data_IF_011029947962
#
_entry.id   IF_011029947962
#
_cell.length_a   1.000
_cell.length_b   1.000
_cell.length_c   1.000
_cell.angle_alpha   90.00
_cell.angle_beta   90.00
_cell.angle_gamma   90.00
#
_symmetry.space_group_name_H-M   'P 1'
#
loop_
_entity.id
_entity.type
_entity.pdbx_description
1 polymer ?
#
# COMPACT_ATOMS: atom_id res chain seq x y z
N UNK A 1 -12.59 -35.06 -12.19
CA UNK A 1 -13.02 -33.66 -11.80
C UNK A 1 -12.63 -32.88 -12.98
N UNK A 2 -13.36 -32.61 -14.31
CA UNK A 2 -12.68 -31.72 -15.26
C UNK A 2 -13.28 -30.42 -14.88
N UNK A 3 -12.48 -29.47 -15.33
CA UNK A 3 -12.71 -27.76 -15.21
C UNK A 3 -12.95 -27.33 -16.78
N UNK A 4 -14.36 -26.52 -17.20
CA UNK A 4 -14.81 -26.05 -18.28
C UNK A 4 -14.56 -24.91 -18.17
N UNK A 5 -14.39 -23.94 -19.50
CA UNK A 5 -14.28 -22.49 -19.16
C UNK A 5 -15.76 -22.37 -19.97
N UNK A 6 -15.80 -21.34 -18.75
CA UNK A 6 -17.25 -20.47 -17.89
C UNK A 6 -17.70 -19.38 -19.44
N UNK A 7 -17.33 -18.99 -20.34
CA UNK A 7 -17.88 -18.35 -21.57
C UNK A 7 -17.50 -18.68 -23.04
N UNK A 8 -17.61 -20.05 -22.84
CA UNK A 8 -17.90 -21.11 -24.07
C UNK A 8 -19.31 -21.55 -24.54
N UNK A 9 -20.34 -21.21 -24.26
CA UNK A 9 -21.38 -21.59 -24.18
C UNK A 9 -22.19 -22.87 -23.75
N UNK A 10 -21.64 -23.56 -23.51
CA UNK A 10 -21.02 -24.74 -22.90
C UNK A 10 -22.88 -25.17 -22.20
N UNK A 11 -23.39 -26.08 -22.91
CA UNK A 11 -25.20 -26.44 -22.44
C UNK A 11 -25.37 -26.71 -21.20
N UNK A 12 -24.45 -27.75 -20.47
CA UNK A 12 -24.68 -28.30 -19.37
C UNK A 12 -23.83 -26.74 -18.25
N UNK A 13 -22.81 -26.18 -18.51
CA UNK A 13 -22.67 -25.10 -17.76
C UNK A 13 -23.69 -23.97 -18.18
N UNK A 14 -24.17 -23.43 -19.05
CA UNK A 14 -25.78 -22.10 -18.95
C UNK A 14 -26.65 -23.07 -17.69
N UNK A 15 -27.07 -24.18 -18.05
CA UNK A 15 -27.91 -25.16 -17.25
C UNK A 15 -27.84 -25.18 -15.85
N UNK A 16 -26.08 -25.09 -15.60
CA UNK A 16 -26.17 -25.25 -14.30
C UNK A 16 -25.77 -24.03 -13.73
N UNK A 17 -25.93 -22.64 -14.39
CA UNK A 17 -25.97 -21.56 -14.07
C UNK A 17 -27.18 -21.00 -14.07
N UNK A 18 -27.68 -20.81 -15.32
CA UNK A 18 -29.37 -21.21 -14.77
C UNK A 18 -30.14 -21.57 -13.44
N UNK A 19 -30.15 -22.60 -13.76
CA UNK A 19 -30.53 -23.67 -12.16
C UNK A 19 -29.78 -22.98 -10.85
N UNK A 20 -28.53 -22.23 -10.71
CA UNK A 20 -27.78 -21.76 -9.80
C UNK A 20 -28.52 -20.13 -9.51
N UNK A 21 -29.09 -19.58 -10.88
CA UNK A 21 -29.88 -18.43 -10.44
C UNK A 21 -31.36 -18.59 -9.98
N UNK A 22 -32.01 -19.68 -10.60
CA UNK A 22 -33.48 -19.90 -9.69
C UNK A 22 -33.28 -20.05 -9.10
N UNK A 23 -31.88 -20.88 -8.39
CA UNK A 23 -32.26 -20.86 -6.68
C UNK A 23 -31.90 -20.06 -5.79
N UNK A 24 -31.66 -18.64 -6.33
CA UNK A 24 -31.20 -17.53 -5.47
C UNK A 24 -32.90 -16.57 -5.65
N UNK A 25 -33.71 -17.11 -6.12
CA UNK A 25 -35.04 -16.01 -6.34
C UNK A 25 -35.96 -17.14 -5.09
N UNK A 26 -35.13 -18.24 -4.82
CA UNK A 26 -36.12 -18.78 -3.84
C UNK A 26 -35.99 -18.21 -1.85
N UNK A 27 -36.86 -18.11 -1.90
CA UNK A 27 -36.75 -18.05 -0.25
C UNK A 27 -35.51 -18.81 0.85
N UNK A 28 -34.86 -18.35 1.12
CA UNK A 28 -33.85 -19.07 1.63
C UNK A 28 -34.53 -19.57 2.96
N UNK A 29 -34.05 -21.10 3.41
CA UNK A 29 -34.76 -21.87 4.46
C UNK A 29 -34.73 -20.79 5.78
N UNK A 30 -35.75 -21.17 6.62
CA UNK A 30 -35.96 -20.85 7.56
C UNK A 30 -35.00 -20.87 8.75
N UNK A 31 -33.90 -21.90 8.25
CA UNK A 31 -32.93 -22.01 9.44
C UNK A 31 -31.72 -20.70 9.01
N UNK A 32 -31.65 -19.86 9.34
CA UNK A 32 -30.88 -18.35 9.23
C UNK A 32 -29.71 -19.29 9.62
N UNK A 33 -28.88 -19.75 8.91
CA UNK A 33 -27.56 -19.99 8.96
C UNK A 33 -26.44 -18.82 8.50
N UNK A 34 -26.27 -17.65 9.82
CA UNK A 34 -25.62 -15.96 9.10
C UNK A 34 -24.46 -16.82 8.56
N UNK A 35 -24.40 -16.29 7.24
CA UNK A 35 -23.43 -15.90 6.52
C UNK A 35 -22.22 -15.94 7.01
N UNK A 36 -21.09 -16.88 6.71
CA UNK A 36 -19.72 -17.09 7.45
C UNK A 36 -19.09 -15.25 6.72
N UNK A 37 -19.21 -15.19 5.77
CA UNK A 37 -18.72 -13.45 4.97
C UNK A 37 -19.18 -12.82 6.31
N UNK A 38 -20.72 -12.63 6.56
CA UNK A 38 -21.05 -11.74 7.41
C UNK A 38 -20.28 -12.00 8.65
N UNK A 39 -20.53 -12.91 9.41
CA UNK A 39 -19.61 -13.45 10.21
C UNK A 39 -18.02 -12.93 10.66
N UNK A 40 -17.56 -13.01 9.21
CA UNK A 40 -15.75 -12.91 9.57
C UNK A 40 -15.81 -11.31 9.36
N UNK A 41 -16.86 -10.52 8.44
CA UNK A 41 -16.76 -8.90 8.15
C UNK A 41 -17.11 -8.15 9.88
N UNK A 42 -17.85 -9.24 10.54
CA UNK A 42 -18.14 -8.88 11.87
C UNK A 42 -17.17 -8.47 12.60
N UNK A 43 -16.59 -9.76 12.87
CA UNK A 43 -15.43 -10.07 13.09
C UNK A 43 -14.33 -9.13 13.16
N UNK A 44 -13.74 -8.92 11.60
CA UNK A 44 -12.88 -7.89 11.18
C UNK A 44 -12.94 -6.41 11.72
N UNK A 45 -14.46 -5.93 11.61
CA UNK A 45 -14.99 -4.69 11.94
C UNK A 45 -14.46 -4.62 13.67
N UNK A 46 -15.02 -5.34 14.63
CA UNK A 46 -14.29 -5.62 15.94
C UNK A 46 -13.18 -5.44 16.14
N UNK A 47 -12.33 -6.22 15.61
CA UNK A 47 -10.85 -6.34 15.79
C UNK A 47 -10.08 -4.62 15.40
N UNK A 48 -10.60 -4.40 14.47
CA UNK A 48 -10.10 -2.98 13.90
C UNK A 48 -10.97 -1.94 15.06
N UNK A 49 -11.97 -1.68 15.92
CA UNK A 49 -12.45 -1.46 17.04
C UNK A 49 -11.43 -1.23 17.96
N UNK A 50 -11.34 -2.41 18.60
CA UNK A 50 -10.55 -2.77 19.60
C UNK A 50 -9.27 -2.03 19.11
N UNK A 51 -8.24 -2.94 18.28
CA UNK A 51 -7.28 -1.36 18.08
C UNK A 51 -7.04 -0.09 17.77
N UNK A 52 -7.96 0.12 17.01
CA UNK A 52 -7.85 1.65 17.08
C UNK A 52 -8.24 2.23 18.68
N UNK A 53 -8.73 1.65 19.46
CA UNK A 53 -9.09 1.85 21.23
C UNK A 53 -7.70 1.73 21.48
N UNK A 54 -6.87 0.65 21.57
CA UNK A 54 -5.47 0.92 22.12
C UNK A 54 -4.60 1.96 21.47
N UNK A 55 -4.36 1.78 19.99
CA UNK A 55 -3.83 2.90 19.50
C UNK A 55 -4.33 4.28 20.18
N UNK A 56 -5.20 4.55 20.35
CA UNK A 56 -5.80 5.84 21.36
C UNK A 56 -4.98 5.91 22.77
N UNK A 57 -5.42 4.91 23.24
CA UNK A 57 -4.70 4.74 24.75
C UNK A 57 -3.35 4.46 24.75
N UNK A 58 -2.70 4.42 24.37
CA UNK A 58 -1.01 4.59 23.93
C UNK A 58 -0.37 5.50 23.75
N UNK A 59 -1.34 6.48 22.61
CA UNK A 59 -1.22 8.02 22.00
C UNK A 59 -1.38 8.75 23.31
N UNK A 60 -2.31 8.62 23.77
CA UNK A 60 -2.45 9.42 25.27
C UNK A 60 -1.64 9.02 26.38
N UNK A 61 -0.86 7.88 26.67
CA UNK A 61 -0.18 7.47 27.40
C UNK A 61 1.30 7.92 26.83
N UNK A 62 1.77 8.04 26.16
CA UNK A 62 3.09 8.68 25.37
C UNK A 62 2.79 9.73 25.20
N UNK A 63 1.51 10.63 24.70
CA UNK A 63 1.55 12.07 24.69
C UNK A 63 1.86 12.64 26.44
N UNK A 64 1.48 12.25 26.82
CA UNK A 64 1.40 12.85 28.77
C UNK A 64 2.69 12.46 28.89
N UNK A 65 3.49 11.77 28.85
CA UNK A 65 5.01 11.69 29.51
C UNK A 65 6.00 12.27 28.85
N UNK A 66 5.69 12.39 27.34
CA UNK A 66 6.70 13.52 26.61
C UNK A 66 5.80 14.41 25.13
N UNK A 67 5.30 15.37 25.50
CA UNK A 67 4.75 15.91 24.00
C UNK A 67 5.18 15.82 22.58
N UNK A 68 6.62 15.46 22.76
CA UNK A 68 7.56 15.57 21.30
C UNK A 68 7.59 14.10 20.69
N UNK A 69 7.29 13.15 21.51
CA UNK A 69 7.13 11.85 20.82
C UNK A 69 6.33 11.31 19.50
N UNK A 70 6.75 10.53 18.73
CA UNK A 70 6.38 10.47 17.58
C UNK A 70 4.89 10.04 16.89
N UNK A 71 4.09 9.28 18.18
CA UNK A 71 2.51 9.46 18.31
C UNK A 71 1.96 10.86 18.85
N UNK A 72 2.74 11.85 19.58
CA UNK A 72 1.82 13.15 19.56
C UNK A 72 2.04 13.70 18.34
N UNK A 73 3.62 13.92 17.85
CA UNK A 73 3.02 14.13 15.95
C UNK A 73 2.48 13.32 14.97
N UNK A 74 2.54 12.49 15.22
CA UNK A 74 1.95 11.42 14.08
C UNK A 74 0.72 10.78 14.13
N UNK A 75 -0.32 11.19 13.94
CA UNK A 75 -1.63 10.20 13.97
C UNK A 75 -1.68 8.97 13.14
N UNK A 76 -1.81 7.98 13.81
CA UNK A 76 -1.70 6.50 13.11
C UNK A 76 -2.72 6.28 12.47
N UNK A 77 -3.07 6.05 11.11
CA UNK A 77 -3.73 5.58 10.02
C UNK A 77 -3.72 4.19 9.47
N UNK A 78 -4.90 3.32 10.31
CA UNK A 78 -4.91 1.84 10.01
C UNK A 78 -5.83 1.96 8.83
N UNK A 79 -5.08 2.35 7.30
CA UNK A 79 -5.30 2.02 6.66
C UNK A 79 -4.51 0.76 5.70
N UNK A 80 -5.24 -0.51 5.44
CA UNK A 80 -4.71 -1.65 5.19
C UNK A 80 -3.47 -1.38 3.51
N UNK A 81 -3.93 0.07 3.37
CA UNK A 81 -3.12 0.53 1.69
C UNK A 81 -2.74 2.08 1.60
N UNK A 82 -1.78 2.20 1.69
CA UNK A 82 -1.06 4.02 1.37
C UNK A 82 -2.35 4.12 0.04
N UNK A 83 -2.80 5.37 0.40
CA UNK A 83 -3.59 5.75 -0.27
C UNK A 83 -3.21 6.31 -1.79
N UNK A 84 -3.35 6.32 -3.02
CA UNK A 84 -2.74 6.95 -3.44
C UNK A 84 -3.62 7.49 -4.61
N UNK A 85 -3.73 8.18 -4.91
CA UNK A 85 -4.54 8.79 -5.43
C UNK A 85 -5.63 8.40 -7.18
N UNK A 86 -7.00 8.07 -6.85
CA UNK A 86 -7.35 7.67 -7.99
C UNK A 86 -6.92 8.15 -9.71
N UNK A 87 -6.34 7.06 -10.74
CA UNK A 87 -6.88 7.51 -11.60
C UNK A 87 -4.66 7.42 -12.16
N UNK A 88 -4.13 7.03 -10.64
CA UNK A 88 -2.71 7.20 -10.56
C UNK A 88 -2.04 5.39 -11.75
N UNK A 89 -1.61 6.14 -12.73
CA UNK A 89 -0.66 4.93 -13.49
C UNK A 89 0.03 3.89 -12.42
N UNK A 90 -0.30 2.64 -13.17
CA UNK A 90 0.54 1.57 -12.08
C UNK A 90 1.85 1.85 -11.49
N UNK A 91 2.43 2.10 -12.75
CA UNK A 91 4.20 2.71 -13.01
C UNK A 91 4.53 3.75 -12.04
N UNK A 92 3.46 4.75 -11.88
CA UNK A 92 4.04 5.93 -10.71
C UNK A 92 3.72 4.97 -9.61
N UNK A 93 2.28 4.31 -9.40
CA UNK A 93 1.98 3.62 -7.79
C UNK A 93 3.80 2.64 -7.49
N UNK A 94 3.25 2.35 -8.09
CA UNK A 94 4.70 1.25 -8.00
C UNK A 94 5.91 1.78 -7.62
N UNK A 95 6.52 3.01 -8.08
CA UNK A 95 7.68 3.63 -8.35
C UNK A 95 7.59 4.39 -6.80
N UNK A 96 6.02 4.90 -6.46
CA UNK A 96 5.83 5.47 -5.03
C UNK A 96 6.04 4.58 -3.83
N UNK A 97 5.71 3.32 -4.31
CA UNK A 97 5.96 2.15 -2.91
C UNK A 97 7.11 1.83 -2.85
N UNK A 98 8.24 1.80 -4.03
CA UNK A 98 9.01 1.56 -3.40
C UNK A 98 10.78 2.40 -3.46
N UNK A 99 9.85 3.47 -3.39
CA UNK A 99 10.52 4.81 -2.74
C UNK A 99 10.02 4.82 -1.37
N UNK A 100 8.69 4.75 -0.90
CA UNK A 100 8.60 4.75 0.11
C UNK A 100 8.74 3.23 1.54
N UNK A 101 9.04 2.08 1.00
CA UNK A 101 9.51 0.79 1.38
C UNK A 101 11.10 0.58 1.03
N UNK A 102 11.58 1.55 0.48
CA UNK A 102 13.07 1.65 0.29
C UNK A 102 13.58 0.80 -0.75
N UNK A 103 12.91 0.05 -1.54
CA UNK A 103 13.09 -0.92 -2.19
C UNK A 103 13.18 -0.73 -3.72
N UNK A 104 13.27 0.55 -4.02
CA UNK A 104 13.45 1.00 -5.04
C UNK A 104 15.13 0.56 -6.22
N UNK A 105 14.70 -0.41 -7.27
CA UNK A 105 15.77 -0.24 -8.58
C UNK A 105 16.91 0.84 -8.35
N UNK A 106 17.49 1.49 -7.30
CA UNK A 106 18.95 2.05 -7.45
C UNK A 106 19.78 1.28 -7.03
N UNK A 107 21.11 1.65 -7.54
CA UNK A 107 22.64 1.01 -7.30
C UNK A 107 22.63 1.04 -5.78
N UNK A 108 22.60 1.34 -5.04
CA UNK A 108 22.41 0.84 -3.89
C UNK A 108 21.68 -0.19 -2.66
N UNK A 109 20.56 -0.06 -3.55
CA UNK A 109 19.67 -1.47 -3.14
C UNK A 109 20.12 -2.74 -4.38
N UNK A 110 20.83 -2.28 -5.34
CA UNK A 110 21.07 -3.50 -6.06
C UNK A 110 22.44 -4.27 -5.81
N UNK A 111 23.93 -3.06 -5.37
CA UNK A 111 24.66 -3.95 -5.00
C UNK A 111 24.71 -4.34 -3.55
N UNK A 112 23.54 -4.01 -2.64
CA UNK A 112 23.21 -4.81 -1.24
C UNK A 112 22.72 -5.94 -1.42
N UNK A 113 22.47 -6.44 -3.03
CA UNK A 113 22.27 -7.54 -3.16
C UNK A 113 22.86 -8.52 -4.03
N UNK A 114 24.01 -7.98 -4.28
CA UNK A 114 24.74 -8.66 -5.15
C UNK A 114 24.68 -8.72 -6.96
N UNK A 115 23.79 -7.63 -7.27
CA UNK A 115 23.08 -7.77 -8.69
C UNK A 115 24.45 -6.39 -9.22
N UNK A 116 25.27 -5.78 -9.17
CA UNK A 116 26.14 -5.21 -9.41
C UNK A 116 26.83 -4.59 -8.63
N UNK A 117 28.09 -4.19 -9.37
CA UNK A 117 29.59 -4.61 -8.78
C UNK A 117 29.80 -2.90 -7.79
N UNK A 118 29.12 -1.54 -8.46
CA UNK A 118 29.07 -0.58 -7.09
C UNK A 118 27.70 0.06 -6.68
N UNK A 119 27.41 0.52 -5.80
CA UNK A 119 26.80 1.52 -5.54
C UNK A 119 26.66 2.99 -5.80
N UNK A 120 27.47 3.61 -6.37
CA UNK A 120 28.46 4.97 -6.90
C UNK A 120 27.20 5.29 -8.05
N UNK A 121 26.53 6.61 -8.00
CA UNK A 121 25.75 7.28 -8.24
C UNK A 121 27.04 7.77 -9.95
N UNK A 122 26.04 7.68 -10.84
CA UNK A 122 26.96 7.94 -12.40
C UNK A 122 27.06 9.49 -12.12
N UNK A 123 26.17 10.27 -11.42
CA UNK A 123 26.15 11.70 -11.89
C UNK A 123 27.44 12.34 -11.18
N UNK A 124 28.20 11.41 -10.35
CA UNK A 124 29.56 12.12 -9.92
C UNK A 124 30.68 11.17 -9.78
N UNK A 125 30.53 10.07 -9.94
CA UNK A 125 31.04 8.63 -9.64
C UNK A 125 31.53 8.07 -7.82
N UNK A 126 31.20 9.51 -7.17
CA UNK A 126 31.64 9.65 -5.52
C UNK A 126 30.33 8.97 -4.74
N UNK A 127 29.19 9.76 -4.72
CA UNK A 127 27.82 9.31 -3.93
C UNK A 127 27.76 8.41 -4.68
N UNK A 128 27.09 7.52 -3.05
CA UNK A 128 26.00 6.39 -3.07
C UNK A 128 24.92 7.04 -3.69
N UNK A 129 24.31 5.53 -4.91
CA UNK A 129 23.05 6.16 -5.11
C UNK A 129 22.10 5.51 -4.70
N UNK A 130 21.55 6.04 -3.41
CA UNK A 130 20.55 6.00 -2.77
C UNK A 130 19.72 7.15 -2.37
N UNK A 131 18.38 6.64 -2.23
CA UNK A 131 17.04 7.93 -2.29
C UNK A 131 17.03 8.97 -1.66
N UNK A 132 17.93 8.99 -0.53
CA UNK A 132 18.28 10.92 -0.16
C UNK A 132 19.16 11.06 -1.34
N UNK A 133 20.39 10.75 -1.95
CA UNK A 133 20.88 11.37 -2.89
C UNK A 133 20.06 11.37 -4.09
N UNK A 134 19.20 10.51 -4.47
CA UNK A 134 17.91 10.90 -5.98
C UNK A 134 17.54 12.08 -5.48
N UNK A 135 16.61 12.28 -4.31
CA UNK A 135 15.66 13.02 -4.14
C UNK A 135 16.49 14.36 -4.07
N UNK A 136 17.29 14.83 -3.30
CA UNK A 136 17.82 15.91 -2.99
C UNK A 136 19.32 16.54 -3.17
N UNK A 137 19.93 15.64 -4.05
CA UNK A 137 21.29 16.18 -4.26
C UNK A 137 21.98 15.52 -5.81
N UNK A 138 21.28 14.39 -6.54
CA UNK A 138 22.13 14.03 -7.65
C UNK A 138 22.05 14.84 -8.94
N UNK A 139 23.26 15.30 -9.10
CA UNK A 139 23.25 16.38 -10.04
C UNK A 139 22.18 15.83 -11.72
N UNK A 140 22.05 14.92 -11.84
CA UNK A 140 21.13 14.00 -13.20
C UNK A 140 19.75 14.49 -13.00
N UNK A 141 19.41 14.48 -11.47
CA UNK A 141 17.95 14.64 -11.49
C UNK A 141 17.83 16.25 -10.98
N UNK A 142 18.69 17.20 -11.40
CA UNK A 142 18.44 18.72 -11.03
C UNK A 142 17.32 19.19 -11.79
N UNK A 143 16.82 18.80 -12.76
CA UNK A 143 15.86 19.49 -13.14
C UNK A 143 14.24 19.12 -12.53
N UNK A 144 14.22 17.90 -12.27
CA UNK A 144 13.16 17.02 -11.82
C UNK A 144 12.68 17.48 -10.50
N UNK A 145 14.18 17.75 -9.82
CA UNK A 145 14.00 18.27 -8.21
C UNK A 145 13.26 19.66 -8.53
N UNK A 146 13.72 20.56 -9.01
CA UNK A 146 13.31 21.92 -9.24
C UNK A 146 11.87 22.10 -9.81
N UNK A 147 11.15 21.58 -10.16
CA UNK A 147 9.63 20.86 -10.85
C UNK A 147 9.14 20.43 -9.28
N UNK A 148 9.77 19.42 -8.86
CA UNK A 148 9.18 19.07 -7.61
C UNK A 148 9.39 19.80 -6.25
N UNK A 149 10.28 21.10 -5.61
CA UNK A 149 10.20 21.68 -5.20
C UNK A 149 8.82 22.98 -5.18
N UNK A 150 9.08 22.88 -6.84
CA UNK A 150 7.96 23.74 -6.87
C UNK A 150 6.47 23.79 -6.69
N UNK A 151 6.32 21.91 -6.63
CA UNK A 151 5.34 21.48 -6.36
C UNK A 151 4.91 21.36 -4.85
N UNK A 152 5.89 21.68 -3.94
CA UNK A 152 5.69 21.11 -2.88
C UNK A 152 5.72 22.27 -1.68
N UNK A 153 4.60 22.68 -0.98
CA UNK A 153 4.23 24.00 -0.19
C UNK A 153 5.16 23.63 1.33
N UNK A 154 6.30 22.74 0.74
CA UNK A 154 7.14 23.07 2.32
C UNK A 154 8.65 22.13 2.04
N UNK A 155 9.21 22.49 3.23
CA UNK A 155 10.51 21.74 3.28
C UNK A 155 10.75 19.89 3.17
N UNK A 156 10.96 19.51 1.96
CA UNK A 156 10.87 18.14 1.49
C UNK A 156 11.78 17.64 2.24
N UNK A 157 11.35 16.64 2.84
CA UNK A 157 12.76 15.82 4.08
C UNK A 157 11.69 14.46 4.01
N UNK A 158 12.60 13.59 3.99
CA UNK A 158 12.74 11.50 3.63
C UNK A 158 11.49 11.60 5.08
N UNK A 159 11.37 11.79 5.91
CA UNK A 159 10.21 11.45 7.20
C UNK A 159 8.65 11.84 6.16
N UNK A 160 8.62 12.93 5.43
CA UNK A 160 7.41 13.59 4.73
C UNK A 160 7.61 12.22 3.21
N UNK A 161 9.03 11.99 2.65
CA UNK A 161 8.63 11.42 1.62
C UNK A 161 8.36 9.46 2.06
N UNK A 162 8.96 9.34 2.81
CA UNK A 162 9.48 7.95 3.77
C UNK A 162 7.76 7.89 4.84
#
# INVERSE_FOLDING_TARGET
LYWVPGHQDIPGNEKADALAKEATELDPPSTSKTSLAITSSRIKQLGEREWLSQLEQYRKKATSKNPHTYAAKYKWKIRKQIAIPSNTRREISSAFYQLKLGHCYLRDYLYKRGKVDSNSCPCNYRSIQDLPHILFRCNLYREERKGLREACEGDLSLPILL
#
